data_IF_749387752607
#
_entry.id   IF_749387752607
#
_cell.length_a   1.000
_cell.length_b   1.000
_cell.length_c   1.000
_cell.angle_alpha   90.00
_cell.angle_beta   90.00
_cell.angle_gamma   90.00
#
_symmetry.space_group_name_H-M   'P 1'
#
loop_
_entity.id
_entity.type
_entity.pdbx_description
1 polymer ?
#
# COMPACT_ATOMS: atom_id res chain seq x y z
N UNK A 1 9.55 -65.72 22.09
CA UNK A 1 9.85 -63.87 22.48
C UNK A 1 9.31 -63.39 21.20
N UNK A 2 8.28 -62.44 21.68
CA UNK A 2 8.03 -61.42 20.77
C UNK A 2 8.77 -60.07 21.02
N UNK A 3 8.58 -59.10 19.96
CA UNK A 3 8.50 -57.47 19.71
C UNK A 3 9.68 -56.90 19.08
N UNK A 4 9.90 -56.40 18.55
CA UNK A 4 10.73 -55.18 18.19
C UNK A 4 11.98 -55.30 17.29
N UNK A 5 11.86 -54.52 16.26
CA UNK A 5 12.71 -53.57 15.47
C UNK A 5 11.67 -53.02 14.51
N UNK A 6 10.80 -52.13 14.91
CA UNK A 6 9.90 -51.34 13.95
C UNK A 6 10.86 -50.10 13.66
N UNK A 7 10.86 -49.92 12.35
CA UNK A 7 11.07 -48.45 11.47
C UNK A 7 12.27 -48.26 11.29
N UNK A 8 12.52 -47.77 10.08
CA UNK A 8 13.22 -47.21 9.42
C UNK A 8 12.61 -46.03 9.84
N UNK A 9 13.14 -44.74 10.96
CA UNK A 9 12.73 -43.42 10.51
C UNK A 9 13.56 -42.56 9.67
N UNK A 10 12.97 -42.69 8.65
CA UNK A 10 13.19 -41.61 7.46
C UNK A 10 13.14 -40.53 7.91
N UNK A 11 15.00 -40.26 8.40
CA UNK A 11 15.33 -38.48 8.26
C UNK A 11 15.05 -38.04 7.07
N UNK A 12 14.90 -37.00 6.44
CA UNK A 12 15.12 -35.68 5.16
C UNK A 12 14.20 -36.10 5.05
N UNK A 13 13.29 -35.13 4.84
CA UNK A 13 13.28 -33.67 4.13
C UNK A 13 12.13 -33.00 4.82
N UNK A 14 11.70 -32.78 5.31
CA UNK A 14 11.25 -31.36 5.93
C UNK A 14 11.43 -30.03 4.81
N UNK A 15 11.11 -30.45 3.54
CA UNK A 15 11.32 -29.03 2.84
C UNK A 15 10.69 -27.88 4.15
N UNK A 16 11.38 -27.01 4.14
CA UNK A 16 11.23 -26.05 4.71
C UNK A 16 10.53 -25.12 3.67
N UNK A 17 8.96 -25.20 3.34
CA UNK A 17 8.94 -24.47 1.89
C UNK A 17 8.86 -22.99 3.13
N UNK A 18 10.53 -22.22 2.24
CA UNK A 18 10.29 -20.96 2.61
C UNK A 18 8.95 -20.29 1.51
N UNK A 19 8.03 -20.02 2.63
CA UNK A 19 6.72 -19.71 2.22
C UNK A 19 7.31 -17.87 1.20
N UNK A 20 7.79 -17.97 0.25
CA UNK A 20 7.91 -16.57 -0.46
C UNK A 20 6.52 -16.14 -0.55
N UNK A 21 6.39 -15.36 0.70
CA UNK A 21 4.89 -14.58 0.67
C UNK A 21 4.74 -13.75 -0.83
N UNK A 22 3.05 -13.78 -1.35
CA UNK A 22 3.31 -13.13 -2.62
C UNK A 22 3.40 -11.63 -2.49
N UNK A 23 3.36 -10.91 -3.60
CA UNK A 23 2.99 -9.58 -3.45
C UNK A 23 2.02 -8.91 -3.11
N UNK A 24 1.04 -9.69 -3.12
CA UNK A 24 -0.31 -9.20 -2.82
C UNK A 24 -0.29 -9.05 -1.32
N UNK A 25 0.29 -10.43 -0.77
CA UNK A 25 1.00 -10.62 0.73
C UNK A 25 1.49 -9.28 1.47
N UNK A 26 2.84 -9.05 0.64
CA UNK A 26 4.02 -7.81 0.54
C UNK A 26 3.24 -6.82 0.68
N UNK A 27 1.93 -6.39 0.18
CA UNK A 27 1.79 -4.95 0.29
C UNK A 27 0.52 -5.05 1.59
N UNK A 28 -0.44 -6.04 1.74
CA UNK A 28 -1.66 -6.10 2.31
C UNK A 28 -0.69 -6.06 3.66
N UNK A 29 0.37 -6.78 4.17
CA UNK A 29 1.38 -6.53 5.49
C UNK A 29 2.01 -4.82 5.77
N UNK A 30 1.94 -3.88 4.41
CA UNK A 30 2.48 -2.36 4.43
C UNK A 30 1.84 -1.51 4.87
N UNK A 31 2.25 -0.40 5.14
CA UNK A 31 1.38 0.67 5.73
C UNK A 31 0.43 1.20 4.96
N UNK A 32 0.50 1.05 3.57
CA UNK A 32 -0.12 1.72 2.59
C UNK A 32 -1.36 1.02 2.63
N UNK A 33 -1.23 -1.03 2.65
CA UNK A 33 -1.90 -1.89 2.46
C UNK A 33 -3.29 -1.89 3.40
N UNK A 34 -3.00 -1.68 5.05
CA UNK A 34 -3.32 -1.70 5.88
C UNK A 34 -4.28 -0.12 5.69
N UNK A 35 -3.90 0.77 5.52
CA UNK A 35 -4.27 2.38 5.46
C UNK A 35 -5.92 1.77 4.15
N UNK A 36 -4.94 1.55 3.05
CA UNK A 36 -6.14 1.17 2.00
C UNK A 36 -7.23 0.40 2.54
N UNK A 37 -7.09 -0.79 3.10
CA UNK A 37 -8.10 -1.84 3.55
C UNK A 37 -8.99 -1.15 4.76
N UNK A 38 -8.32 -0.71 5.47
CA UNK A 38 -9.32 0.36 6.94
C UNK A 38 -10.21 1.18 5.88
N UNK A 39 -9.63 2.12 5.62
CA UNK A 39 -10.63 3.09 4.27
C UNK A 39 -11.89 1.91 3.72
N UNK A 40 -11.31 1.15 2.96
CA UNK A 40 -12.27 0.49 2.50
C UNK A 40 -13.80 -0.69 2.88
N UNK A 41 -13.32 -0.24 4.42
CA UNK A 41 -13.99 -1.75 5.45
C UNK A 41 -15.70 -0.38 5.64
N UNK A 42 -15.37 1.00 5.43
CA UNK A 42 -16.88 1.67 5.48
C UNK A 42 -16.99 2.26 4.07
N UNK A 43 -18.10 1.54 3.53
CA UNK A 43 -19.18 1.88 2.33
C UNK A 43 -17.79 1.56 1.21
N UNK A 44 -16.75 0.45 1.29
CA UNK A 44 -15.93 1.19 -0.52
C UNK A 44 -15.23 -0.71 -0.38
N UNK A 45 -15.21 -0.86 -1.32
CA UNK A 45 -14.12 -1.95 -1.92
C UNK A 45 -12.61 -1.49 -1.93
N UNK A 46 -11.82 -2.92 -1.67
CA UNK A 46 -10.48 -2.79 -2.15
C UNK A 46 -10.31 -4.20 -3.15
N UNK A 47 -9.72 -3.97 -4.51
CA UNK A 47 -9.09 -5.20 -5.16
C UNK A 47 -7.92 -4.33 -5.60
N UNK A 48 -6.83 -6.24 -5.06
CA UNK A 48 -5.74 -5.96 -5.26
C UNK A 48 -5.47 -6.88 -6.22
N UNK A 49 -4.51 -6.41 -7.49
CA UNK A 49 -4.20 -7.29 -8.32
C UNK A 49 -2.62 -7.48 -8.44
N UNK A 50 -1.74 -9.01 -8.23
CA UNK A 50 -0.71 -8.79 -8.73
C UNK A 50 -0.77 -8.47 -10.11
N UNK A 51 0.49 -7.21 -10.42
CA UNK A 51 1.36 -7.00 -11.43
C UNK A 51 2.93 -7.23 -11.63
N UNK A 52 2.35 -8.66 -11.88
CA UNK A 52 4.05 -9.42 -11.87
C UNK A 52 4.79 -8.27 -13.14
N UNK A 53 6.08 -8.40 -12.18
CA UNK A 53 7.48 -7.66 -13.30
C UNK A 53 8.07 -7.17 -14.72
N UNK A 54 7.85 -5.94 -14.70
CA UNK A 54 8.87 -5.26 -15.78
C UNK A 54 9.90 -4.85 -15.02
N UNK A 55 10.88 -5.88 -14.91
CA UNK A 55 12.36 -5.26 -14.85
C UNK A 55 12.80 -5.54 -13.47
N UNK A 56 12.36 -6.87 -12.84
CA UNK A 56 12.56 -7.24 -11.26
C UNK A 56 12.08 -6.84 -10.22
N UNK A 57 11.33 -6.10 -9.97
CA UNK A 57 10.71 -5.73 -8.83
C UNK A 57 9.04 -5.58 -9.02
N UNK A 58 8.69 -6.11 -7.77
CA UNK A 58 7.69 -6.44 -7.50
C UNK A 58 6.73 -5.38 -7.13
N UNK A 59 5.33 -5.52 -7.85
CA UNK A 59 4.64 -4.64 -8.12
C UNK A 59 3.28 -5.08 -7.78
N UNK A 60 2.14 -4.03 -7.41
CA UNK A 60 0.55 -4.21 -7.01
C UNK A 60 0.23 -3.20 -7.58
N UNK A 61 -1.66 -3.31 -8.75
CA UNK A 61 -2.61 -2.85 -8.94
C UNK A 61 -3.73 -2.54 -7.69
N UNK A 62 -3.66 -1.34 -7.03
CA UNK A 62 -4.91 -1.48 -6.48
C UNK A 62 -6.13 -0.69 -6.80
N UNK A 63 -7.36 -1.00 -6.73
CA UNK A 63 -8.58 0.14 -6.48
C UNK A 63 -9.18 -0.65 -5.74
N UNK A 64 -9.50 1.11 -5.42
CA UNK A 64 -10.82 1.28 -4.30
C UNK A 64 -11.83 2.40 -4.75
N UNK A 65 -12.62 1.27 -4.70
CA UNK A 65 -14.25 1.81 -4.85
C UNK A 65 -15.02 2.43 -3.66
N UNK A 66 -15.22 4.06 -3.87
CA UNK A 66 -15.44 4.19 -2.31
C UNK A 66 -16.86 5.77 -3.06
N UNK A 67 -17.84 5.89 -2.26
CA UNK A 67 -19.13 6.65 -2.75
C UNK A 67 -18.48 7.06 -4.41
N UNK A 68 -19.16 6.38 -4.95
CA UNK A 68 -19.13 6.32 -6.56
C UNK A 68 -17.70 6.80 -6.98
N UNK A 69 -16.87 7.55 -6.34
CA UNK A 69 -15.34 7.59 -6.68
C UNK A 69 -14.44 6.12 -7.04
N UNK A 70 -13.64 5.86 -7.99
CA UNK A 70 -12.50 4.77 -8.00
C UNK A 70 -11.52 5.26 -8.66
N UNK A 71 -10.36 4.81 -7.36
CA UNK A 71 -9.37 5.45 -7.34
C UNK A 71 -8.42 4.19 -8.03
N UNK A 72 -7.32 3.95 -8.78
CA UNK A 72 -6.50 2.51 -9.03
C UNK A 72 -5.36 3.40 -8.96
N UNK A 73 -4.66 2.71 -8.49
CA UNK A 73 -3.16 2.46 -8.17
C UNK A 73 -2.07 1.59 -8.59
N UNK A 74 -0.79 2.29 -8.19
CA UNK A 74 0.22 0.87 -8.49
C UNK A 74 1.27 1.21 -7.67
N UNK A 75 1.64 0.16 -6.81
CA UNK A 75 2.67 -0.02 -5.90
C UNK A 75 3.78 -0.55 -6.44
N UNK A 76 5.10 -0.39 -6.53
CA UNK A 76 6.20 -0.68 -6.13
C UNK A 76 6.54 -1.33 -4.99
N UNK A 77 6.31 -2.25 -4.42
CA UNK A 77 6.79 -2.90 -3.48
C UNK A 77 8.45 -3.42 -3.12
N UNK A 78 8.67 -2.65 -1.69
CA UNK A 78 10.21 -2.92 -1.21
C UNK A 78 9.89 -3.91 -0.37
N UNK A 79 10.15 -5.37 -0.23
CA UNK A 79 9.83 -6.56 0.77
C UNK A 79 10.66 -6.18 1.87
N UNK A 80 12.30 -5.76 1.96
CA UNK A 80 12.99 -5.63 2.90
C UNK A 80 13.15 -4.57 3.52
N UNK A 81 11.97 -3.40 3.16
CA UNK A 81 11.96 -2.36 4.21
C UNK A 81 10.31 -2.48 4.65
N UNK A 82 9.30 -3.45 4.10
CA UNK A 82 7.82 -3.49 4.50
C UNK A 82 7.20 -2.19 3.79
N UNK A 83 7.66 -1.63 2.70
CA UNK A 83 7.35 -0.09 2.07
C UNK A 83 6.77 -0.90 0.59
N UNK A 84 5.44 -0.05 0.53
CA UNK A 84 4.76 0.27 -1.01
C UNK A 84 4.70 1.58 -1.66
N UNK A 85 5.90 1.55 -2.47
CA UNK A 85 6.07 3.41 -2.96
C UNK A 85 4.80 3.53 -3.97
N UNK A 86 3.97 4.65 -4.19
CA UNK A 86 3.33 4.73 -5.30
C UNK A 86 3.79 5.12 -6.68
N UNK A 87 3.81 4.78 -7.89
CA UNK A 87 4.54 4.65 -8.81
C UNK A 87 3.48 5.08 -9.81
N UNK A 88 1.97 5.11 -9.82
CA UNK A 88 0.76 5.62 -10.24
C UNK A 88 -0.26 5.69 -10.30
N UNK A 89 -0.98 6.79 -10.42
CA UNK A 89 -2.70 6.69 -10.07
C UNK A 89 -3.46 7.46 -10.66
N UNK A 90 -4.77 6.51 -10.76
CA UNK A 90 -5.62 7.24 -11.99
C UNK A 90 -7.12 6.87 -11.24
N UNK A 91 -7.75 7.99 -11.44
CA UNK A 91 -9.32 8.33 -11.22
C UNK A 91 -10.29 7.96 -12.12
N UNK A 92 -11.21 7.39 -12.11
CA UNK A 92 -11.88 6.98 -12.92
C UNK A 92 -13.00 8.36 -13.46
N UNK A 93 -12.31 8.64 -14.66
CA UNK A 93 -13.53 9.35 -15.56
C UNK A 93 -12.16 10.72 -15.28
N UNK A 94 -11.10 10.72 -15.31
CA UNK A 94 -9.97 12.06 -15.64
C UNK A 94 -8.64 11.31 -16.14
N UNK A 95 -8.64 11.63 -17.22
CA UNK A 95 -7.51 11.00 -18.33
C UNK A 95 -6.49 11.98 -17.62
N UNK A 96 -6.12 13.53 -17.06
CA UNK A 96 -5.29 13.97 -16.56
C UNK A 96 -5.41 14.33 -15.21
N UNK A 97 -4.68 13.63 -14.72
CA UNK A 97 -4.79 13.52 -12.59
C UNK A 97 -3.57 14.08 -12.66
N UNK A 98 -4.16 15.57 -12.45
CA UNK A 98 -3.64 16.39 -11.16
C UNK A 98 -3.31 15.45 -9.58
N UNK A 99 -2.11 15.23 -9.39
CA UNK A 99 -1.34 14.78 -7.92
C UNK A 99 -2.75 15.55 -6.75
N UNK A 100 -2.79 16.67 -6.88
CA UNK A 100 -3.47 17.45 -5.87
C UNK A 100 -4.79 16.94 -5.59
N UNK A 101 -5.16 16.81 -6.78
CA UNK A 101 -6.89 16.01 -7.19
C UNK A 101 -7.40 14.77 -6.37
N UNK A 102 -5.94 13.93 -6.70
CA UNK A 102 -5.82 12.41 -6.01
C UNK A 102 -5.90 12.79 -4.67
N UNK A 103 -4.81 13.34 -3.83
CA UNK A 103 -4.52 13.42 -2.57
C UNK A 103 -6.29 13.96 -1.64
N UNK A 104 -6.78 15.23 -2.38
CA UNK A 104 -7.71 15.18 -2.08
C UNK A 104 -8.70 14.69 -1.47
N UNK A 105 -9.08 13.78 -2.94
CA UNK A 105 -10.03 12.28 -3.25
C UNK A 105 -9.44 11.83 -2.16
N UNK A 106 -8.46 10.89 -1.74
CA UNK A 106 -8.56 10.15 -0.93
C UNK A 106 -8.47 10.57 0.57
N UNK A 107 -7.83 11.76 0.77
CA UNK A 107 -8.41 12.71 2.02
C UNK A 107 -10.10 12.60 2.53
N UNK A 108 -10.98 13.06 1.54
CA UNK A 108 -11.96 13.11 1.32
C UNK A 108 -12.81 11.80 1.85
N UNK A 109 -12.06 10.39 1.08
CA UNK A 109 -12.92 9.57 1.16
C UNK A 109 -11.86 8.22 2.15
N UNK A 110 -11.09 8.98 2.82
CA UNK A 110 -9.75 8.25 4.10
C UNK A 110 -9.83 8.71 4.86
N UNK A 111 -10.13 9.91 5.14
CA UNK A 111 -9.28 11.06 5.81
C UNK A 111 -7.61 11.00 5.67
N UNK A 112 -7.20 12.41 6.72
CA UNK A 112 -5.85 12.72 6.65
C UNK A 112 -4.62 11.82 6.85
N UNK A 113 -5.09 10.64 7.71
CA UNK A 113 -4.37 9.52 8.32
C UNK A 113 -4.01 8.82 7.92
N UNK A 114 -5.23 8.14 7.17
CA UNK A 114 -4.61 6.72 6.19
C UNK A 114 -4.02 7.46 4.85
N UNK A 115 -4.55 9.07 4.54
CA UNK A 115 -3.93 9.84 3.30
C UNK A 115 -2.14 9.78 3.60
N UNK A 116 -1.53 9.73 4.69
CA UNK A 116 -0.41 10.18 4.92
C UNK A 116 0.34 8.67 5.19
N UNK A 117 -0.53 7.78 5.84
CA UNK A 117 0.32 6.02 5.71
C UNK A 117 0.39 5.54 3.80
N UNK A 118 -0.63 6.19 3.01
CA UNK A 118 -0.54 5.66 1.37
C UNK A 118 -0.12 6.74 0.73
N UNK A 119 0.28 7.72 1.07
CA UNK A 119 1.09 9.32 0.29
C UNK A 119 1.68 9.47 0.90
N UNK A 120 3.13 9.29 1.69
CA UNK A 120 3.63 10.13 2.97
C UNK A 120 4.44 10.65 2.08
N UNK A 121 5.33 10.73 1.52
CA UNK A 121 6.11 11.69 0.77
C UNK A 121 5.07 13.04 0.12
N UNK A 122 3.99 12.87 -0.34
CA UNK A 122 2.92 14.01 -0.43
C UNK A 122 2.24 14.55 0.78
N UNK A 123 2.36 13.79 1.85
CA UNK A 123 1.74 14.00 2.86
C UNK A 123 3.21 15.08 3.74
N UNK A 124 4.01 14.61 3.74
CA UNK A 124 5.02 15.42 4.00
C UNK A 124 5.53 16.65 3.22
N UNK A 125 5.31 16.57 1.86
CA UNK A 125 5.32 17.68 0.92
C UNK A 125 4.26 19.15 1.60
N UNK A 126 3.13 18.47 1.35
CA UNK A 126 2.12 19.38 2.18
C UNK A 126 2.52 20.05 3.76
N UNK A 127 2.63 19.10 4.16
CA UNK A 127 3.11 19.75 5.98
C UNK A 127 4.31 20.63 5.88
N UNK A 128 5.07 20.49 5.24
CA UNK A 128 6.39 21.21 4.56
C UNK A 128 5.88 22.99 4.34
N UNK A 129 4.79 22.62 3.26
CA UNK A 129 4.44 23.98 2.36
C UNK A 129 3.63 24.58 3.89
N UNK A 130 2.89 24.10 4.52
CA UNK A 130 2.07 24.19 5.77
C UNK A 130 2.90 25.28 6.55
N UNK A 131 3.65 24.36 6.77
CA UNK A 131 4.63 25.06 7.89
C UNK A 131 5.60 26.49 6.98
N UNK A 132 5.74 25.99 6.15
CA UNK A 132 6.33 27.45 5.26
C UNK A 132 5.61 28.70 5.28
N UNK A 133 4.02 28.36 4.85
CA UNK A 133 3.13 29.30 4.83
C UNK A 133 3.16 29.94 6.02
N UNK A 134 2.31 28.97 7.71
CA UNK A 134 2.70 29.57 9.06
C UNK A 134 3.71 30.43 9.26
N UNK A 135 4.74 29.81 8.86
CA UNK A 135 6.13 30.97 9.35
C UNK A 135 6.00 32.50 8.41
N UNK A 136 5.58 32.27 7.14
CA UNK A 136 5.62 33.54 6.82
C UNK A 136 4.43 34.72 7.07
N UNK A 137 3.38 33.82 7.26
CA UNK A 137 2.19 34.53 7.88
C UNK A 137 2.68 35.21 9.29
N UNK A 138 3.24 34.60 10.00
CA UNK A 138 4.09 34.93 11.57
C UNK A 138 5.32 35.69 11.19
N UNK A 139 6.05 35.99 9.85
CA UNK A 139 6.69 36.97 9.87
C UNK A 139 6.13 38.39 9.25
N UNK A 140 4.81 38.35 8.89
CA UNK A 140 3.85 39.18 8.59
C UNK A 140 3.38 39.93 9.46
N UNK A 141 3.17 39.69 10.66
CA UNK A 141 1.98 40.21 11.70
C UNK A 141 3.20 41.26 12.21
N UNK A 142 2.51 42.59 12.55
CA UNK A 142 3.32 44.23 13.24
C UNK A 142 3.43 43.65 14.24
#
# INVERSE_FOLDING_TARGET
MQAMRMSLMLMALGLMSACSKSPIEHFEQSNAGKALEDCAKSKGTLRITDLTESGGKEMVGVVLKKFEKELTFQFQLNPSINHAQIVGVRLTGDDQLNRMTVMRTLQTLCGSQAMSMIMPEESNTIRMLDQAKGKAAALQRP
#
